data_IF_647590097763
#
_entry.id   IF_647590097763
#
_cell.length_a   1.000
_cell.length_b   1.000
_cell.length_c   1.000
_cell.angle_alpha   90.00
_cell.angle_beta   90.00
_cell.angle_gamma   90.00
#
_symmetry.space_group_name_H-M   'P 1'
#
loop_
_entity.id
_entity.type
_entity.pdbx_description
1 polymer ?
#
# COMPACT_ATOMS: atom_id res chain seq x y z
N UNK A 1 13.12 12.62 -30.06
CA UNK A 1 12.02 11.98 -28.51
C UNK A 1 11.86 13.41 -28.02
N UNK A 2 10.51 12.96 -27.78
CA UNK A 2 9.60 14.32 -27.84
C UNK A 2 9.87 14.29 -25.42
N UNK A 3 10.06 15.71 -25.80
CA UNK A 3 10.22 16.03 -24.10
C UNK A 3 9.03 16.21 -23.70
N UNK A 4 7.66 15.22 -23.83
CA UNK A 4 6.37 15.42 -23.11
C UNK A 4 6.46 14.83 -21.97
N UNK A 5 7.38 14.52 -21.15
CA UNK A 5 7.42 13.37 -19.87
C UNK A 5 7.44 14.36 -18.62
N UNK A 6 5.77 14.14 -18.16
CA UNK A 6 5.28 14.80 -17.03
C UNK A 6 5.35 16.02 -16.65
N UNK A 7 4.42 16.96 -16.80
CA UNK A 7 4.33 18.57 -16.54
C UNK A 7 4.59 18.66 -14.85
N UNK A 8 4.02 17.85 -14.17
CA UNK A 8 3.92 17.55 -12.76
C UNK A 8 4.80 17.40 -12.17
N UNK A 9 5.56 16.47 -12.66
CA UNK A 9 7.22 16.09 -11.95
C UNK A 9 8.56 17.31 -11.52
N UNK A 10 8.25 17.81 -13.17
CA UNK A 10 9.11 19.12 -13.30
C UNK A 10 8.73 20.46 -12.58
N UNK A 11 7.44 20.35 -11.91
CA UNK A 11 7.16 21.42 -11.40
C UNK A 11 7.54 20.84 -9.76
N UNK A 12 7.39 20.16 -9.03
CA UNK A 12 7.82 19.21 -7.87
C UNK A 12 9.23 19.69 -7.94
N UNK A 13 10.36 19.23 -8.94
CA UNK A 13 11.66 19.35 -8.98
C UNK A 13 11.74 21.01 -8.94
N UNK A 14 11.36 21.87 -10.13
CA UNK A 14 11.57 23.17 -9.34
C UNK A 14 11.21 23.92 -8.27
N UNK A 15 10.05 23.29 -7.64
CA UNK A 15 9.72 23.80 -6.17
C UNK A 15 10.56 23.27 -5.28
N UNK A 16 11.67 22.13 -5.71
CA UNK A 16 11.98 21.77 -4.57
C UNK A 16 13.47 22.61 -4.51
N UNK A 17 13.89 23.22 -5.90
CA UNK A 17 15.21 23.49 -6.12
C UNK A 17 15.18 25.06 -5.81
N UNK A 18 13.81 25.82 -6.04
CA UNK A 18 13.31 27.40 -5.04
C UNK A 18 13.61 27.21 -3.96
N UNK A 19 13.56 26.27 -3.05
CA UNK A 19 13.17 26.20 -2.27
C UNK A 19 14.47 25.81 -1.12
N UNK A 20 15.46 25.24 -1.58
CA UNK A 20 16.92 24.93 -1.88
C UNK A 20 17.71 25.71 -2.31
N UNK A 21 17.17 27.14 -2.88
CA UNK A 21 18.36 28.35 -3.69
C UNK A 21 19.47 28.82 -2.74
N UNK A 22 18.83 29.33 -1.06
CA UNK A 22 20.00 29.26 -0.42
C UNK A 22 20.99 28.58 0.28
N UNK A 23 20.77 27.42 -0.59
CA UNK A 23 21.89 26.37 -0.02
C UNK A 23 21.08 25.02 1.73
N UNK A 24 21.88 24.23 1.42
CA UNK A 24 21.77 23.24 2.32
C UNK A 24 21.56 23.39 4.08
N UNK A 25 22.43 24.55 4.36
CA UNK A 25 22.60 25.27 5.32
C UNK A 25 21.82 26.38 6.17
N UNK A 26 20.92 26.70 4.75
CA UNK A 26 20.03 27.64 5.29
C UNK A 26 18.41 26.92 4.89
N UNK A 27 18.68 26.03 4.32
CA UNK A 27 17.37 25.17 4.86
C UNK A 27 17.18 24.52 5.86
N UNK A 28 18.57 23.99 6.36
CA UNK A 28 18.56 23.11 7.52
C UNK A 28 18.10 24.61 9.03
N UNK A 29 18.85 25.36 8.54
CA UNK A 29 18.10 26.38 9.77
C UNK A 29 16.87 26.82 9.46
N UNK A 30 16.05 27.15 8.35
CA UNK A 30 14.99 27.01 8.34
C UNK A 30 13.92 25.75 8.91
N UNK A 31 13.85 24.85 8.83
CA UNK A 31 13.60 23.24 9.26
C UNK A 31 13.64 23.58 10.62
N UNK A 32 14.64 23.64 11.32
CA UNK A 32 14.88 23.83 12.82
C UNK A 32 13.96 25.15 13.74
N UNK A 33 13.84 25.95 12.86
CA UNK A 33 12.94 27.12 13.24
C UNK A 33 11.56 26.99 13.17
N UNK A 34 11.20 26.27 11.84
CA UNK A 34 9.69 25.86 11.92
C UNK A 34 9.44 24.86 12.50
N UNK A 35 10.44 23.94 13.43
CA UNK A 35 10.04 22.54 14.22
C UNK A 35 9.89 23.55 15.85
N UNK A 36 10.86 24.75 15.98
CA UNK A 36 10.68 25.18 17.12
C UNK A 36 9.36 25.93 17.57
N UNK A 37 8.98 26.85 16.18
CA UNK A 37 7.38 27.30 16.55
C UNK A 37 6.44 26.15 16.67
N UNK A 38 6.39 25.07 15.58
CA UNK A 38 5.39 23.80 15.67
C UNK A 38 5.50 23.08 17.39
N UNK A 39 6.46 22.92 17.60
CA UNK A 39 6.48 22.22 19.10
C UNK A 39 5.80 23.15 20.30
N UNK A 40 6.13 24.17 19.91
CA UNK A 40 5.47 25.54 21.22
C UNK A 40 3.93 25.87 21.02
N UNK A 41 3.59 25.78 19.58
CA UNK A 41 2.28 26.17 19.33
C UNK A 41 0.77 25.41 18.55
N UNK A 42 1.78 24.08 18.39
CA UNK A 42 0.69 22.98 18.20
C UNK A 42 0.24 22.51 19.50
N UNK A 43 1.10 22.06 20.29
CA UNK A 43 0.06 21.43 21.64
C UNK A 43 -1.14 23.01 21.91
N UNK A 44 -0.97 23.89 21.75
CA UNK A 44 -2.15 24.92 22.47
C UNK A 44 -2.49 25.56 21.53
N UNK A 45 -3.07 24.52 20.56
CA UNK A 45 -3.79 24.39 19.48
C UNK A 45 -4.95 23.74 19.51
N UNK A 46 -6.57 24.36 19.27
CA UNK A 46 -7.38 23.66 19.11
C UNK A 46 -7.28 22.28 18.08
N UNK A 47 -7.84 20.89 18.31
CA UNK A 47 -7.63 19.95 17.40
C UNK A 47 -8.75 19.80 16.17
N UNK A 48 -9.54 20.94 16.20
CA UNK A 48 -10.70 21.10 15.43
C UNK A 48 -10.50 22.49 14.40
N UNK A 49 -9.69 23.77 14.99
CA UNK A 49 -9.52 24.38 14.18
C UNK A 49 -9.12 23.72 12.76
N UNK A 50 -9.77 24.88 11.81
CA UNK A 50 -10.16 24.95 10.36
C UNK A 50 -8.62 25.39 9.94
N UNK A 51 -8.06 24.73 9.07
CA UNK A 51 -6.59 24.94 8.59
C UNK A 51 -7.13 24.83 6.78
N UNK A 52 -7.20 25.92 6.34
CA UNK A 52 -7.24 26.37 4.96
C UNK A 52 -5.90 26.12 3.93
N UNK A 53 -5.47 25.55 3.00
CA UNK A 53 -4.33 25.66 1.95
C UNK A 53 -5.07 26.02 0.57
N UNK A 54 -3.92 27.16 0.64
CA UNK A 54 -4.61 27.95 -0.78
C UNK A 54 -4.56 27.26 -2.03
N UNK A 55 -4.44 25.87 -2.35
CA UNK A 55 -4.46 25.08 -3.23
C UNK A 55 -5.74 24.23 -3.42
N UNK A 56 -6.57 24.41 -1.81
CA UNK A 56 -7.95 23.05 -1.78
C UNK A 56 -9.17 24.12 -1.93
N UNK A 57 -9.03 25.89 -2.20
CA UNK A 57 -10.00 26.27 -2.48
C UNK A 57 -11.21 26.84 -1.28
N UNK A 58 -12.23 26.39 -1.51
CA UNK A 58 -13.21 26.45 0.16
C UNK A 58 -13.17 25.22 0.67
N UNK A 59 -12.16 24.80 0.70
CA UNK A 59 -12.26 23.77 1.78
C UNK A 59 -11.41 23.70 2.63
N UNK A 60 -12.05 23.09 3.81
CA UNK A 60 -10.66 23.17 4.84
C UNK A 60 -10.26 21.85 5.55
N UNK A 61 -9.61 21.38 6.90
CA UNK A 61 -9.46 20.32 7.72
C UNK A 61 -9.64 20.72 8.86
N UNK A 62 -10.53 19.60 9.73
CA UNK A 62 -9.52 20.47 11.21
C UNK A 62 -7.58 20.03 11.66
N UNK A 63 -7.23 20.87 12.21
CA UNK A 63 -5.97 21.16 12.70
C UNK A 63 -5.35 19.16 12.55
N UNK A 64 -5.97 18.74 13.03
CA UNK A 64 -5.47 17.04 13.64
C UNK A 64 -5.59 16.21 12.62
N UNK A 65 -6.83 16.13 11.54
CA UNK A 65 -6.74 15.95 9.98
C UNK A 65 -5.62 16.30 9.05
N UNK A 66 -5.24 17.71 9.53
CA UNK A 66 -4.09 18.35 8.40
C UNK A 66 -3.28 17.63 8.92
N UNK A 67 -2.57 17.91 9.87
CA UNK A 67 -1.46 16.90 10.96
C UNK A 67 -1.14 16.07 10.43
N UNK A 68 -2.54 14.77 10.57
CA UNK A 68 -2.25 13.64 10.13
C UNK A 68 -1.92 13.47 8.42
N UNK A 69 -2.55 14.50 7.58
CA UNK A 69 -2.27 14.04 6.02
C UNK A 69 -0.36 14.45 6.14
N UNK A 70 -0.26 15.22 6.91
CA UNK A 70 1.87 15.73 6.56
C UNK A 70 2.37 14.66 7.52
N UNK A 71 1.88 14.24 8.61
CA UNK A 71 2.40 13.13 9.12
C UNK A 71 2.69 11.86 8.19
N UNK A 72 1.21 11.42 7.12
CA UNK A 72 1.35 10.37 6.61
C UNK A 72 2.39 10.97 5.06
N UNK A 73 2.74 12.20 4.81
CA UNK A 73 3.56 12.25 3.57
C UNK A 73 5.37 12.38 4.38
N UNK A 74 5.36 12.67 5.22
CA UNK A 74 6.68 12.76 6.21
C UNK A 74 7.47 11.02 6.21
N UNK A 75 6.32 10.35 6.35
CA UNK A 75 6.63 8.36 6.76
C UNK A 75 6.76 8.00 5.03
N UNK A 76 6.13 8.57 4.44
CA UNK A 76 5.93 7.59 2.72
C UNK A 76 7.54 8.14 2.16
N UNK A 77 7.48 9.42 2.73
CA UNK A 77 8.53 9.64 1.36
C UNK A 77 9.68 9.60 2.30
N UNK A 78 10.19 10.08 3.80
CA UNK A 78 11.67 9.35 4.65
C UNK A 78 12.14 8.19 3.95
N UNK A 79 11.30 7.17 3.21
CA UNK A 79 12.26 6.23 2.28
C UNK A 79 12.74 6.75 1.35
N UNK A 80 12.38 7.73 0.30
CA UNK A 80 13.35 7.96 -0.68
C UNK A 80 14.62 8.23 -0.97
N UNK A 81 15.08 8.39 0.36
CA UNK A 81 16.62 8.72 0.24
C UNK A 81 17.79 7.35 0.18
N UNK A 82 16.68 6.22 0.99
CA UNK A 82 17.39 4.89 1.14
C UNK A 82 17.18 4.00 -0.21
N UNK A 83 16.25 4.57 -0.84
CA UNK A 83 16.03 4.20 -1.57
C UNK A 83 16.97 4.25 -3.40
N UNK A 84 17.60 5.60 -2.82
CA UNK A 84 18.79 6.54 -4.28
C UNK A 84 20.00 6.27 -3.73
N UNK A 85 20.45 6.40 -2.21
CA UNK A 85 21.45 6.81 -1.55
C UNK A 85 21.98 5.59 -1.00
N UNK A 86 20.87 3.96 -0.78
CA UNK A 86 21.89 2.90 -0.19
C UNK A 86 21.69 3.11 1.65
N UNK A 87 20.86 3.98 1.83
CA UNK A 87 20.82 4.33 3.42
C UNK A 87 19.76 3.60 3.62
N UNK A 88 19.35 3.09 5.43
CA UNK A 88 18.71 2.69 6.23
C UNK A 88 17.41 3.53 6.25
N UNK A 89 16.32 2.64 5.71
CA UNK A 89 14.93 3.73 5.93
C UNK A 89 15.00 3.86 7.47
N UNK A 90 14.45 5.20 8.00
CA UNK A 90 14.27 4.88 9.09
C UNK A 90 13.31 4.37 10.03
N UNK A 91 13.25 4.41 11.58
CA UNK A 91 12.86 3.21 11.93
C UNK A 91 11.52 4.56 12.61
N UNK A 92 10.36 4.02 12.24
CA UNK A 92 9.19 4.80 13.02
C UNK A 92 8.42 4.45 14.45
N UNK A 93 8.84 5.14 15.52
CA UNK A 93 7.68 4.59 16.72
C UNK A 93 6.26 4.35 16.21
N UNK A 94 5.95 2.85 16.77
CA UNK A 94 4.52 2.71 16.64
C UNK A 94 3.07 3.85 16.58
N UNK A 95 3.48 5.25 17.66
CA UNK A 95 2.74 5.93 17.63
C UNK A 95 2.54 6.90 16.17
N UNK A 96 3.86 7.11 15.89
CA UNK A 96 3.92 7.74 14.55
C UNK A 96 3.45 6.91 13.34
N UNK A 97 3.45 5.38 13.10
CA UNK A 97 3.26 4.74 11.85
C UNK A 97 1.98 4.05 12.16
N UNK A 98 1.35 3.68 13.32
CA UNK A 98 0.18 2.96 13.19
C UNK A 98 -1.08 4.15 12.72
N UNK A 99 -1.24 5.63 13.30
CA UNK A 99 -2.49 6.28 12.30
C UNK A 99 -1.93 6.12 10.96
N UNK A 100 -1.06 6.26 10.63
CA UNK A 100 -0.73 6.26 8.98
C UNK A 100 -1.37 5.42 7.85
N UNK A 101 -0.71 3.86 8.69
CA UNK A 101 -1.46 2.38 8.10
C UNK A 101 -2.77 2.34 8.27
N UNK A 102 -3.33 3.27 9.05
CA UNK A 102 -4.58 3.06 9.60
C UNK A 102 -5.54 3.84 8.35
N UNK A 103 -4.99 5.44 8.86
CA UNK A 103 -5.61 6.30 7.58
C UNK A 103 -5.12 5.34 5.85
N UNK A 104 -4.07 4.88 5.39
CA UNK A 104 -3.95 4.06 4.31
C UNK A 104 -5.00 3.20 3.81
N UNK A 105 -5.04 2.33 4.85
CA UNK A 105 -5.50 1.02 4.52
C UNK A 105 -7.47 1.62 4.30
N UNK A 106 -8.00 2.58 5.35
CA UNK A 106 -9.40 2.99 4.96
C UNK A 106 -9.17 3.71 3.60
N UNK A 107 -8.48 4.60 3.27
CA UNK A 107 -8.79 5.17 1.85
C UNK A 107 -8.03 4.15 0.91
N UNK A 108 -7.47 2.95 0.77
CA UNK A 108 -7.35 1.37 0.16
C UNK A 108 -8.72 1.13 0.04
N UNK A 109 -9.31 0.85 0.91
CA UNK A 109 -10.68 -0.01 1.35
C UNK A 109 -12.12 0.28 0.15
N UNK A 110 -11.75 2.55 1.00
CA UNK A 110 -12.48 3.41 0.26
C UNK A 110 -12.32 3.06 -1.41
N UNK A 111 -11.03 3.32 -2.02
CA UNK A 111 -10.89 3.26 -3.37
C UNK A 111 -10.99 2.02 -4.26
N UNK A 112 -10.29 1.05 -3.35
CA UNK A 112 -10.36 -0.54 -4.40
C UNK A 112 -11.55 -1.49 -3.64
N UNK A 113 -12.44 -1.35 -2.58
CA UNK A 113 -12.50 -2.45 -1.87
C UNK A 113 -11.89 -3.36 -0.81
N UNK A 114 -12.60 -3.58 0.32
CA UNK A 114 -12.11 -4.42 1.24
C UNK A 114 -11.21 -5.80 0.52
N UNK A 115 -12.05 -6.86 -0.37
CA UNK A 115 -11.45 -8.02 -0.51
C UNK A 115 -10.13 -7.65 -1.88
N UNK A 116 -10.30 -6.23 -2.60
CA UNK A 116 -8.89 -6.26 -3.11
C UNK A 116 -7.64 -5.33 -2.33
N UNK A 117 -7.80 -4.90 -1.15
CA UNK A 117 -6.88 -4.60 0.02
C UNK A 117 -6.43 -5.30 0.56
N UNK A 118 -6.55 -6.61 1.05
CA UNK A 118 -6.31 -8.34 1.49
C UNK A 118 -5.35 -8.95 0.12
N UNK A 119 -3.97 -8.97 0.75
CA UNK A 119 -2.95 -9.80 -0.26
C UNK A 119 -3.92 -11.17 -0.30
N UNK A 120 -3.67 -11.94 -1.09
CA UNK A 120 -4.32 -13.01 -2.01
C UNK A 120 -3.94 -14.05 -0.75
N UNK A 121 -3.01 -14.13 0.47
CA UNK A 121 -3.42 -15.15 1.05
C UNK A 121 -3.87 -14.55 2.19
N UNK A 122 -4.42 -13.08 2.46
CA UNK A 122 -5.22 -13.10 3.55
C UNK A 122 -6.63 -13.43 3.12
N UNK A 123 -6.33 -13.71 1.46
CA UNK A 123 -8.67 -13.73 1.22
C UNK A 123 -8.70 -15.22 1.80
N UNK A 124 -9.98 -15.32 2.28
CA UNK A 124 -10.34 -16.71 2.29
C UNK A 124 -10.63 -16.92 1.12
N UNK A 125 -10.00 -18.49 0.65
CA UNK A 125 -10.27 -19.74 0.10
C UNK A 125 -11.46 -19.73 -0.30
N UNK A 126 -12.52 -19.51 -1.36
CA UNK A 126 -13.64 -20.12 -1.26
C UNK A 126 -14.13 -21.15 -0.92
N UNK A 127 -14.91 -20.89 0.01
CA UNK A 127 -15.48 -22.45 0.83
C UNK A 127 -15.94 -23.19 -0.32
N UNK A 128 -16.07 -23.23 -1.61
CA UNK A 128 -16.13 -24.03 -2.62
C UNK A 128 -15.25 -25.31 -3.02
N UNK A 129 -13.96 -24.47 -2.44
CA UNK A 129 -12.59 -25.72 -2.52
C UNK A 129 -12.12 -26.42 -1.30
N UNK A 130 -13.23 -26.14 0.07
CA UNK A 130 -13.02 -26.63 1.24
C UNK A 130 -14.00 -27.96 1.16
N UNK A 131 -15.13 -28.18 0.28
CA UNK A 131 -15.98 -29.10 -0.05
C UNK A 131 -15.34 -30.44 -0.66
N UNK A 132 -14.42 -29.89 -1.47
CA UNK A 132 -14.15 -30.66 -2.61
C UNK A 132 -13.12 -31.74 -2.27
N UNK A 133 -12.33 -31.58 -1.20
CA UNK A 133 -11.21 -32.78 -0.61
C UNK A 133 -12.54 -33.50 0.87
N UNK A 134 -13.87 -33.71 0.41
CA UNK A 134 -14.44 -34.30 1.91
C UNK A 134 -15.22 -35.22 0.81
N UNK A 135 -15.23 -34.80 -0.34
CA UNK A 135 -15.68 -36.51 -1.36
C UNK A 135 -14.61 -37.15 -2.29
N UNK A 136 -13.33 -37.13 -2.02
CA UNK A 136 -12.81 -38.64 -2.43
C UNK A 136 -12.39 -39.40 -1.73
N UNK A 137 -13.57 -40.24 -1.82
CA UNK A 137 -13.68 -41.18 -1.18
C UNK A 137 -12.77 -42.38 -1.52
N UNK A 138 -12.27 -43.53 -0.81
CA UNK A 138 -11.01 -44.74 -0.88
C UNK A 138 -11.31 -45.03 -2.49
N UNK A 139 -10.45 -44.46 -3.12
CA UNK A 139 -10.37 -45.35 -4.73
C UNK A 139 -10.09 -47.17 -4.76
N UNK A 140 -11.45 -47.47 -5.04
CA UNK A 140 -11.72 -48.85 -5.05
C UNK A 140 -11.10 -49.30 -6.30
N UNK A 141 -10.20 -50.27 -6.10
CA UNK A 141 -9.41 -51.17 -7.13
C UNK A 141 -9.77 -51.41 -8.22
N UNK A 142 -9.20 -51.44 -9.20
CA UNK A 142 -9.21 -52.33 -10.74
C UNK A 142 -9.80 -53.82 -10.56
N UNK A 143 -10.91 -53.79 -10.94
CA UNK A 143 -10.95 -55.49 -11.25
C UNK A 143 -10.36 -55.93 -12.00
N UNK A 144 -9.95 -57.77 -12.39
CA UNK A 144 -9.53 -58.10 -13.11
C UNK A 144 -10.42 -58.35 -14.12
N UNK A 145 -9.89 -58.47 -15.53
CA UNK A 145 -11.15 -58.93 -16.54
C UNK A 145 -10.66 -60.96 -16.83
N UNK A 146 -11.95 -61.69 -16.37
CA UNK A 146 -11.65 -62.85 -16.79
C UNK A 146 -11.48 -63.18 -17.99
N UNK A 147 -10.72 -63.96 -18.53
CA UNK A 147 -11.75 -64.73 -19.68
C UNK A 147 -12.63 -65.32 -19.77
N UNK A 148 -13.57 -66.12 -20.30
CA UNK A 148 -14.35 -67.20 -21.46
C UNK A 148 -14.10 -67.30 -22.30
N UNK A 149 -14.07 -68.60 -23.16
CA UNK A 149 -13.74 -69.66 -24.24
C UNK A 149 -15.32 -69.24 -24.70
N UNK A 150 -15.50 -69.86 -25.99
CA UNK A 150 -15.84 -70.92 -26.20
C UNK A 150 -16.26 -70.73 -28.00
N UNK A 151 -15.03 -71.33 -28.53
CA UNK A 151 -15.23 -72.61 -29.78
C UNK A 151 -16.11 -72.95 -31.08
N UNK A 152 -15.75 -73.50 -31.84
CA UNK A 152 -16.09 -73.88 -33.00
C UNK A 152 -15.25 -74.14 -34.29
N UNK A 153 -14.29 -75.40 -34.55
CA UNK A 153 -14.65 -76.43 -34.95
C UNK A 153 -14.54 -76.50 -36.25
N UNK A 154 -13.49 -76.86 -36.86
CA UNK A 154 -12.65 -77.93 -37.48
C UNK A 154 -13.33 -78.39 -38.77
N UNK A 155 -12.71 -78.76 -40.32
CA UNK A 155 -12.37 -79.41 -41.28
C UNK A 155 -11.31 -79.20 -41.81
N UNK A 156 -10.40 -80.00 -42.16
CA UNK A 156 -10.22 -80.67 -42.97
C UNK A 156 -10.27 -80.46 -44.52
N UNK A 157 -9.13 -80.51 -44.83
CA UNK A 157 -9.16 -80.61 -46.84
C UNK A 157 -7.66 -80.06 -47.40
#
# INVERSE_FOLDING_TARGET
>A
MDESWNPRGGRIRQGGEATAADGLAALQARVREALGRLRDEVPKAAATRPVRVPSWGDWSLGLDDFLLTRLMELVVHADHPACSGGLVAPRFPERVSAPVVELLARLAVRRHGTVATLPRRARPASIAGIQDRRCQGPRTGRPPSADTRSSGRSSEG
#
